data_IF_871306522437
#
_entry.id   IF_871306522437
#
_cell.length_a   1.000
_cell.length_b   1.000
_cell.length_c   1.000
_cell.angle_alpha   90.00
_cell.angle_beta   90.00
_cell.angle_gamma   90.00
#
_symmetry.space_group_name_H-M   'P 1'
#
loop_
_entity.id
_entity.type
_entity.pdbx_description
1 polymer ?
#
# COMPACT_ATOMS: atom_id res chain seq x y z
N UNK A 1 -9.57 27.90 -28.81
CA UNK A 1 -10.16 27.30 -27.57
C UNK A 1 -8.75 27.28 -26.58
N UNK A 2 -8.82 27.51 -25.72
CA UNK A 2 -7.43 27.53 -24.88
C UNK A 2 -7.48 26.79 -23.66
N UNK A 3 -7.13 25.90 -23.21
CA UNK A 3 -7.99 25.40 -22.12
C UNK A 3 -6.37 25.70 -20.77
N UNK A 4 -7.10 26.80 -20.53
CA UNK A 4 -6.19 27.77 -19.79
C UNK A 4 -7.03 27.47 -18.52
N UNK A 5 -8.42 27.34 -18.07
CA UNK A 5 -8.18 27.26 -17.29
C UNK A 5 -8.49 25.89 -16.33
N UNK A 6 -8.39 24.89 -16.60
CA UNK A 6 -8.24 23.58 -16.46
C UNK A 6 -6.55 23.22 -15.62
N UNK A 7 -5.98 23.89 -14.39
CA UNK A 7 -4.94 23.60 -14.03
C UNK A 7 -4.58 22.74 -12.55
N UNK A 8 -4.57 21.55 -12.87
CA UNK A 8 -4.93 20.07 -12.62
C UNK A 8 -3.49 20.03 -11.35
N UNK A 9 -2.47 20.50 -11.55
CA UNK A 9 -1.25 21.00 -10.58
C UNK A 9 -1.94 22.11 -9.08
N UNK A 10 -2.93 22.28 -9.20
CA UNK A 10 -3.16 23.70 -8.05
C UNK A 10 -3.62 22.30 -6.85
N UNK A 11 -3.90 21.28 -7.54
CA UNK A 11 -4.56 20.35 -6.18
C UNK A 11 -3.34 19.67 -5.89
N UNK A 12 -2.40 19.16 -6.69
CA UNK A 12 -1.41 18.93 -6.14
C UNK A 12 0.05 19.63 -5.28
N UNK A 13 -0.41 20.76 -5.12
CA UNK A 13 0.75 21.87 -4.50
C UNK A 13 1.07 21.96 -3.18
N UNK A 14 -0.03 21.35 -2.42
CA UNK A 14 0.76 21.29 -0.45
C UNK A 14 0.49 19.73 -0.21
N UNK A 15 0.97 18.85 0.70
CA UNK A 15 0.71 17.78 1.58
C UNK A 15 -0.42 18.08 1.67
N UNK A 16 -1.23 18.92 2.25
CA UNK A 16 -2.75 19.23 3.22
C UNK A 16 -3.26 19.38 1.92
N UNK A 17 -3.67 20.02 0.58
CA UNK A 17 -4.24 20.07 -0.78
C UNK A 17 -4.66 18.44 -1.04
N UNK A 18 -3.42 17.62 -1.37
CA UNK A 18 -3.15 16.15 -1.56
C UNK A 18 -4.16 15.26 -0.91
N UNK A 19 -4.01 15.53 0.50
CA UNK A 19 -4.28 14.30 1.47
C UNK A 19 -6.11 14.87 1.62
N UNK A 20 -6.41 15.98 1.42
CA UNK A 20 -7.71 16.55 0.85
C UNK A 20 -8.56 15.93 -0.36
N UNK A 21 -7.87 16.24 -1.13
CA UNK A 21 -8.31 14.96 -2.44
C UNK A 21 -8.24 13.63 -2.85
N UNK A 22 -7.20 13.29 -1.63
CA UNK A 22 -7.38 11.87 -1.91
C UNK A 22 -8.62 10.93 -1.78
N UNK A 23 -8.59 10.32 -2.69
CA UNK A 23 -9.71 9.12 -2.88
C UNK A 23 -9.20 7.94 -2.43
N UNK A 24 -8.28 7.07 -2.60
CA UNK A 24 -7.78 6.14 -1.96
C UNK A 24 -6.96 5.88 -0.62
N UNK A 25 -7.71 5.15 0.34
CA UNK A 25 -6.86 5.01 1.84
C UNK A 25 -6.60 3.43 2.00
N UNK A 26 -5.57 3.09 2.43
CA UNK A 26 -5.31 1.88 3.29
C UNK A 26 -5.61 1.97 4.75
N UNK A 27 -5.98 1.49 5.63
CA UNK A 27 -5.22 1.02 6.79
C UNK A 27 -5.32 -0.06 6.91
N UNK A 28 -4.96 -0.79 8.25
CA UNK A 28 -4.52 -2.21 8.69
C UNK A 28 -6.15 -3.12 8.73
N UNK A 29 -6.71 -2.25 9.02
CA UNK A 29 -8.10 -2.76 8.78
C UNK A 29 -8.45 -3.44 7.36
N UNK A 30 -7.88 -3.10 6.17
CA UNK A 30 -7.88 -3.41 5.05
C UNK A 30 -6.80 -4.56 4.55
N UNK A 31 -5.77 -5.21 6.05
CA UNK A 31 -5.09 -6.17 5.25
C UNK A 31 -5.52 -7.55 6.15
N UNK A 32 -5.52 -8.39 4.93
CA UNK A 32 -5.68 -9.96 5.27
C UNK A 32 -3.80 -10.43 5.55
N UNK A 33 -4.00 -11.21 6.86
CA UNK A 33 -2.13 -11.88 7.05
C UNK A 33 -2.70 -13.26 6.37
N UNK A 34 -2.28 -13.98 5.31
CA UNK A 34 -2.47 -15.36 5.19
C UNK A 34 -1.14 -15.98 5.51
N UNK A 35 -1.65 -17.40 6.17
CA UNK A 35 -0.75 -18.18 7.32
C UNK A 35 -0.87 -19.25 6.80
N UNK A 36 0.66 -19.92 6.70
CA UNK A 36 0.74 -21.34 6.21
C UNK A 36 0.82 -22.28 7.11
N UNK A 37 0.04 -23.38 7.23
CA UNK A 37 0.42 -24.05 8.73
C UNK A 37 0.36 -25.90 8.05
N UNK A 38 0.96 -26.49 8.97
CA UNK A 38 1.56 -27.59 8.42
C UNK A 38 1.56 -28.85 10.06
N UNK A 39 1.28 -29.65 10.39
CA UNK A 39 0.89 -30.61 10.76
C UNK A 39 2.53 -30.74 11.22
N UNK A 40 2.64 -30.57 13.38
CA UNK A 40 3.90 -31.22 13.87
C UNK A 40 4.32 -29.94 14.86
N UNK A 41 5.10 -30.16 15.57
CA UNK A 41 5.34 -29.41 16.40
C UNK A 41 7.08 -28.26 16.58
N UNK A 42 6.81 -26.96 16.64
CA UNK A 42 8.15 -26.43 16.66
C UNK A 42 8.81 -26.19 15.21
N UNK A 43 7.99 -26.37 14.23
CA UNK A 43 8.07 -26.48 12.86
C UNK A 43 8.09 -24.56 12.44
N UNK A 44 9.24 -24.34 11.73
CA UNK A 44 9.54 -23.02 11.21
C UNK A 44 10.38 -23.29 9.98
N UNK A 45 9.73 -23.53 8.98
CA UNK A 45 10.13 -24.05 7.72
C UNK A 45 10.45 -22.73 6.51
N UNK A 46 11.30 -22.04 6.14
CA UNK A 46 11.26 -21.40 5.35
C UNK A 46 10.77 -21.41 4.25
N UNK A 47 9.61 -20.69 2.94
CA UNK A 47 9.56 -20.81 1.94
C UNK A 47 10.45 -20.47 1.06
N UNK A 48 11.20 -20.64 0.25
CA UNK A 48 12.50 -20.27 -0.54
C UNK A 48 11.47 -19.56 -1.65
N UNK A 49 10.65 -19.42 -2.24
CA UNK A 49 9.44 -18.43 -3.09
C UNK A 49 9.21 -17.40 -2.56
N UNK A 50 8.71 -17.51 -1.25
CA UNK A 50 8.05 -16.41 -0.28
C UNK A 50 9.16 -15.66 0.73
N UNK A 51 10.38 -15.70 0.14
CA UNK A 51 11.54 -14.66 0.75
C UNK A 51 11.45 -13.24 1.29
N UNK A 52 11.44 -13.05 2.18
CA UNK A 52 11.95 -11.81 2.97
C UNK A 52 12.95 -11.32 2.79
N UNK A 53 14.04 -11.34 1.65
CA UNK A 53 15.07 -11.50 1.97
C UNK A 53 15.57 -9.65 1.61
N UNK A 54 15.45 -9.19 3.02
CA UNK A 54 16.49 -7.81 2.92
C UNK A 54 17.74 -7.82 3.88
N UNK A 55 18.83 -7.67 3.49
CA UNK A 55 20.15 -7.84 4.34
C UNK A 55 19.97 -7.82 6.08
#
# INVERSE_FOLDING_TARGET
MKDTDLRMRRLRISDSMRKLVRQTKLSVSNLVYPLFVKNGHNLKEPLDPMTDDTP
#
